data_IF_884105587839
#
_entry.id   IF_884105587839
#
_cell.length_a   1.000
_cell.length_b   1.000
_cell.length_c   1.000
_cell.angle_alpha   90.00
_cell.angle_beta   90.00
_cell.angle_gamma   90.00
#
_symmetry.space_group_name_H-M   'P 1'
#
loop_
_entity.id
_entity.type
_entity.pdbx_description
1 polymer ?
#
# COMPACT_ATOMS: atom_id res chain seq x y z
N UNK A 1 -19.72 1.81 -13.58
CA UNK A 1 -19.62 3.63 -12.91
C UNK A 1 -18.99 2.77 -11.72
N UNK A 2 -17.80 3.39 -11.80
CA UNK A 2 -16.83 3.49 -10.76
C UNK A 2 -17.39 4.59 -9.95
N UNK A 3 -18.05 4.21 -8.59
CA UNK A 3 -18.35 5.40 -7.97
C UNK A 3 -16.85 5.32 -7.07
N UNK A 4 -16.32 6.53 -7.18
CA UNK A 4 -15.44 7.19 -5.95
C UNK A 4 -16.01 7.22 -5.06
N UNK A 5 -15.04 7.67 -3.86
CA UNK A 5 -15.89 7.52 -2.81
C UNK A 5 -16.38 8.98 -2.27
N UNK A 6 -17.40 9.64 -3.18
CA UNK A 6 -17.88 10.95 -3.30
C UNK A 6 -19.23 10.38 -3.31
N UNK A 7 -19.87 10.38 -2.29
CA UNK A 7 -21.26 9.85 -2.28
C UNK A 7 -22.23 10.57 -1.58
N UNK A 8 -22.22 11.49 -2.53
CA UNK A 8 -23.53 12.75 -2.48
C UNK A 8 -24.67 12.29 -2.73
N UNK A 9 -25.35 11.52 -1.84
CA UNK A 9 -26.83 10.86 -2.38
C UNK A 9 -27.79 12.59 -2.04
N UNK A 10 -28.85 12.77 -3.00
CA UNK A 10 -30.03 13.24 -2.85
C UNK A 10 -29.86 13.79 -1.42
N UNK A 11 -30.20 12.65 -0.34
CA UNK A 11 -30.53 12.64 0.63
C UNK A 11 -29.48 12.42 2.29
N UNK A 12 -28.43 11.80 1.75
CA UNK A 12 -27.34 11.58 2.52
C UNK A 12 -26.11 11.58 2.25
N UNK A 13 -25.03 12.17 2.56
CA UNK A 13 -23.91 12.83 2.28
C UNK A 13 -22.98 10.94 3.00
N UNK A 14 -22.61 10.23 2.58
CA UNK A 14 -21.50 9.46 3.00
C UNK A 14 -20.19 9.43 3.15
N UNK A 15 -19.83 10.86 2.67
CA UNK A 15 -18.31 11.09 2.56
C UNK A 15 -17.69 11.00 3.49
N UNK A 16 -16.66 10.62 4.25
CA UNK A 16 -16.27 10.56 5.57
C UNK A 16 -15.92 12.27 5.47
N UNK A 17 -15.09 12.81 6.61
CA UNK A 17 -14.75 14.32 6.98
C UNK A 17 -12.90 13.64 6.05
N UNK A 18 -12.97 15.34 5.26
CA UNK A 18 -11.64 14.75 4.82
C UNK A 18 -10.40 14.66 5.74
N UNK A 19 -10.52 15.26 7.02
CA UNK A 19 -9.32 15.07 7.59
C UNK A 19 -9.38 13.71 8.49
N UNK A 20 -10.36 13.08 8.62
CA UNK A 20 -10.29 11.63 9.02
C UNK A 20 -10.13 10.52 7.42
N UNK A 21 -10.76 10.61 6.45
CA UNK A 21 -10.31 10.21 5.42
C UNK A 21 -8.64 9.79 4.72
N UNK A 22 -8.15 11.16 5.04
CA UNK A 22 -6.65 10.99 4.96
C UNK A 22 -5.74 10.82 6.23
N UNK A 23 -6.39 10.91 7.65
CA UNK A 23 -5.75 9.70 8.45
C UNK A 23 -5.80 8.59 8.65
N UNK A 24 -6.77 7.99 7.80
CA UNK A 24 -7.36 6.88 7.21
C UNK A 24 -6.29 6.10 6.28
N UNK A 25 -6.13 6.84 5.23
CA UNK A 25 -5.57 6.97 4.22
C UNK A 25 -3.97 6.26 4.54
N UNK A 26 -3.58 7.05 5.68
CA UNK A 26 -2.18 7.24 6.03
C UNK A 26 -1.84 6.34 7.01
N UNK A 27 -2.98 5.73 7.65
CA UNK A 27 -2.64 5.11 8.86
C UNK A 27 -3.32 3.53 8.78
N UNK A 28 -4.62 3.69 8.83
CA UNK A 28 -5.10 2.02 8.29
C UNK A 28 -4.80 1.50 7.15
N UNK A 29 -4.43 1.76 6.13
CA UNK A 29 -3.97 1.36 5.25
C UNK A 29 -2.40 0.47 5.08
N UNK A 30 -1.67 1.36 5.74
CA UNK A 30 -0.35 1.13 5.46
C UNK A 30 0.28 0.30 6.38
N UNK A 31 -0.79 0.22 7.33
CA UNK A 31 -0.94 -0.93 8.57
C UNK A 31 -1.46 -2.12 7.97
N UNK A 32 -2.26 -2.23 7.31
CA UNK A 32 -3.02 -3.77 6.77
C UNK A 32 -2.33 -3.84 5.97
N UNK A 33 -1.44 -3.36 4.75
CA UNK A 33 -0.41 -3.70 3.95
C UNK A 33 0.34 -4.46 4.19
N UNK A 34 1.16 -3.78 5.72
CA UNK A 34 2.43 -4.53 6.41
C UNK A 34 2.04 -5.30 6.95
N UNK A 35 0.92 -5.68 7.56
CA UNK A 35 0.08 -7.11 8.41
C UNK A 35 0.11 -8.26 7.56
N UNK A 36 -0.82 -7.80 6.34
CA UNK A 36 -1.12 -8.98 4.99
C UNK A 36 0.36 -9.38 4.48
N UNK A 37 1.11 -8.52 4.46
CA UNK A 37 2.92 -9.11 3.63
C UNK A 37 3.13 -9.84 4.87
N UNK A 38 3.35 -9.71 6.06
CA UNK A 38 4.13 -10.51 7.39
C UNK A 38 3.39 -11.78 6.95
N UNK A 39 2.11 -11.57 7.27
CA UNK A 39 1.08 -13.03 7.36
C UNK A 39 1.46 -13.58 6.35
N UNK A 40 1.37 -13.13 5.41
CA UNK A 40 1.98 -14.08 3.59
C UNK A 40 3.04 -14.64 3.72
N UNK A 41 4.06 -14.09 4.24
CA UNK A 41 5.93 -14.37 4.64
C UNK A 41 5.63 -15.34 5.07
N UNK A 42 4.96 -15.64 6.34
CA UNK A 42 5.12 -16.95 7.15
C UNK A 42 4.32 -18.19 7.67
N UNK A 43 3.15 -17.30 6.43
CA UNK A 43 1.76 -18.58 6.65
C UNK A 43 2.96 -19.70 5.46
N UNK A 44 3.64 -19.28 4.60
CA UNK A 44 3.68 -20.38 3.67
C UNK A 44 5.54 -20.39 4.15
N UNK A 45 6.16 -19.39 5.19
CA UNK A 45 7.43 -19.65 5.43
C UNK A 45 8.56 -19.84 4.28
N UNK A 46 8.59 -19.66 3.41
CA UNK A 46 9.36 -19.62 2.32
C UNK A 46 9.72 -17.74 1.64
N UNK A 47 11.05 -17.84 0.83
CA UNK A 47 11.21 -16.04 0.61
C UNK A 47 10.58 -16.45 -1.06
N UNK A 48 9.30 -15.28 -1.26
CA UNK A 48 9.00 -15.23 -2.18
C UNK A 48 7.55 -15.09 -2.41
N UNK A 49 7.02 -15.98 -0.92
CA UNK A 49 5.28 -15.95 -0.84
C UNK A 49 4.71 -14.32 -0.48
N UNK A 50 5.58 -13.39 0.07
CA UNK A 50 5.03 -12.17 0.23
C UNK A 50 4.70 -11.70 -0.61
N UNK A 51 6.27 -11.61 -1.03
CA UNK A 51 6.24 -10.81 -2.69
C UNK A 51 5.44 -11.54 -4.06
N UNK A 52 4.78 -12.55 -3.91
CA UNK A 52 3.98 -13.38 -4.76
C UNK A 52 2.51 -12.45 -4.59
N UNK A 53 2.11 -12.35 -2.80
CA UNK A 53 0.92 -12.03 -2.64
C UNK A 53 1.08 -10.33 -2.90
N UNK A 54 1.98 -9.28 -3.22
CA UNK A 54 1.72 -8.85 -2.95
C UNK A 54 2.04 -7.78 -4.71
N UNK A 55 2.86 -8.90 -5.74
CA UNK A 55 2.57 -8.83 -6.87
C UNK A 55 1.25 -9.17 -7.35
N UNK A 56 0.71 -10.17 -6.77
CA UNK A 56 -0.96 -10.13 -7.11
C UNK A 56 -1.92 -9.17 -7.41
N UNK A 57 -1.57 -8.36 -5.41
CA UNK A 57 -2.21 -7.12 -5.60
C UNK A 57 -1.80 -6.08 -6.02
N UNK A 58 -0.94 -6.17 -6.60
CA UNK A 58 -0.23 -5.18 -8.01
C UNK A 58 -0.78 -4.97 -9.23
N UNK A 59 -0.83 -6.50 -9.82
CA UNK A 59 -1.19 -6.26 -11.13
C UNK A 59 -2.38 -6.49 -10.83
N UNK A 60 -3.69 -6.74 -9.85
CA UNK A 60 -5.28 -6.07 -9.48
C UNK A 60 -5.16 -4.74 -9.62
N UNK A 61 -4.46 -3.97 -8.97
CA UNK A 61 -4.38 -2.37 -8.77
C UNK A 61 -4.18 -2.31 -10.37
N UNK A 62 -3.07 -2.58 -10.60
CA UNK A 62 -2.74 -1.90 -12.41
C UNK A 62 -3.91 -2.11 -13.47
N UNK A 63 -4.71 -3.35 -13.39
CA UNK A 63 -5.71 -4.06 -14.01
C UNK A 63 -7.02 -3.18 -13.77
N UNK A 64 -7.16 -2.44 -12.65
CA UNK A 64 -8.53 -1.67 -12.01
C UNK A 64 -8.54 -0.65 -11.96
N UNK A 65 -7.09 -0.03 -11.60
CA UNK A 65 -7.18 1.64 -12.12
C UNK A 65 -5.92 2.09 -13.36
N UNK A 66 -5.69 1.67 -13.54
CA UNK A 66 -4.47 1.81 -14.42
C UNK A 66 -4.68 1.86 -16.00
N UNK A 67 -4.60 0.73 -16.70
CA UNK A 67 -5.47 0.03 -17.88
C UNK A 67 -6.95 0.28 -18.06
N UNK A 68 -7.87 1.00 -17.36
CA UNK A 68 -8.66 1.46 -17.65
C UNK A 68 -8.65 2.91 -18.03
N UNK A 69 -7.65 3.84 -17.77
CA UNK A 69 -7.14 4.76 -17.48
C UNK A 69 -5.86 5.51 -18.32
N UNK A 70 -5.42 4.11 -18.92
CA UNK A 70 -3.90 4.17 -19.67
C UNK A 70 -3.40 5.39 -20.38
N UNK A 71 -4.15 6.43 -21.52
CA UNK A 71 -4.07 7.31 -21.82
C UNK A 71 -3.26 8.19 -20.65
N UNK A 72 -4.15 8.19 -19.63
CA UNK A 72 -3.55 9.56 -18.60
C UNK A 72 -2.76 9.16 -17.39
N UNK A 73 -2.61 7.78 -16.80
CA UNK A 73 -2.11 7.13 -15.91
C UNK A 73 -0.96 5.89 -16.51
N UNK A 74 -0.76 5.96 -18.23
CA UNK A 74 -0.10 4.69 -18.80
C UNK A 74 1.45 5.30 -18.41
N UNK A 75 1.71 6.61 -18.29
CA UNK A 75 3.08 6.85 -18.13
C UNK A 75 3.63 6.81 -16.67
N UNK A 76 2.90 6.53 -15.86
CA UNK A 76 3.24 6.35 -14.33
C UNK A 76 3.63 5.16 -13.93
N UNK A 77 3.33 3.96 -14.94
CA UNK A 77 3.28 2.68 -14.95
C UNK A 77 4.70 2.49 -14.35
N UNK A 78 5.57 2.86 -15.40
CA UNK A 78 7.03 2.39 -15.52
C UNK A 78 7.62 2.72 -14.13
N UNK A 79 7.67 4.22 -13.25
CA UNK A 79 8.46 4.95 -12.49
C UNK A 79 7.63 4.02 -11.43
N UNK A 80 6.52 3.72 -10.54
CA UNK A 80 5.48 3.21 -10.30
C UNK A 80 6.03 1.90 -9.18
N UNK A 81 6.45 0.79 -11.12
CA UNK A 81 6.93 -0.61 -10.47
C UNK A 81 8.53 -0.03 -10.22
N UNK A 82 9.29 0.77 -10.70
CA UNK A 82 10.63 0.66 -10.44
C UNK A 82 10.35 0.98 -8.89
N UNK A 83 9.83 1.69 -7.90
CA UNK A 83 9.73 1.93 -7.04
C UNK A 83 9.31 0.74 -5.97
N UNK A 84 7.95 0.46 -6.17
CA UNK A 84 7.15 -0.64 -5.66
C UNK A 84 7.72 -1.68 -6.09
N UNK A 85 8.64 -2.50 -7.10
CA UNK A 85 8.97 -4.09 -7.12
C UNK A 85 10.49 -4.24 -6.18
N UNK A 86 11.32 -3.11 -5.99
CA UNK A 86 12.43 -3.05 -5.53
C UNK A 86 12.36 -3.13 -3.68
N UNK A 87 11.08 -2.25 -3.61
CA UNK A 87 10.80 -2.21 -2.19
C UNK A 87 10.21 -3.87 -1.22
N UNK A 88 9.35 -4.16 -1.91
CA UNK A 88 8.38 -5.84 -2.10
C UNK A 88 9.54 -6.99 -1.72
N UNK A 89 10.73 -6.92 -2.79
CA UNK A 89 11.52 -7.27 -2.98
C UNK A 89 12.85 -7.35 -1.56
N UNK A 90 13.06 -6.05 -1.43
CA UNK A 90 13.59 -5.94 -0.71
C UNK A 90 13.50 -6.25 1.16
N UNK A 91 12.05 -6.10 1.37
CA UNK A 91 11.07 -6.23 2.68
C UNK A 91 11.13 -8.04 2.17
N UNK A 92 10.49 -8.32 1.66
CA UNK A 92 11.01 -10.30 1.74
C UNK A 92 12.44 -10.96 1.87
N UNK A 93 13.20 -10.22 1.49
CA UNK A 93 14.57 -10.25 1.69
C UNK A 93 15.03 -9.94 3.19
N UNK A 94 14.64 -9.14 3.69
CA UNK A 94 15.01 -8.46 4.82
C UNK A 94 14.46 -9.12 5.90
N UNK A 95 13.05 -9.97 5.46
CA UNK A 95 12.19 -11.11 6.89
C UNK A 95 13.06 -12.08 6.74
N UNK A 96 13.45 -12.41 5.93
CA UNK A 96 14.51 -13.80 5.98
C UNK A 96 15.96 -13.74 6.39
N UNK A 97 16.33 -12.65 6.13
CA UNK A 97 18.13 -12.49 6.06
C UNK A 97 18.93 -11.71 7.21
N UNK A 98 17.88 -10.77 7.48
CA UNK A 98 18.43 -9.41 8.66
C UNK A 98 18.00 -9.65 10.11
N UNK A 99 17.41 -11.07 10.50
CA UNK A 99 16.99 -11.51 11.79
C UNK A 99 15.60 -11.01 12.28
N UNK A 100 15.05 -11.68 12.99
CA UNK A 100 13.43 -11.51 13.05
C UNK A 100 13.04 -10.64 13.42
N UNK A 101 13.79 -9.67 14.20
CA UNK A 101 13.25 -8.61 15.09
C UNK A 101 13.23 -7.35 14.12
N UNK A 102 14.88 -7.17 13.08
CA UNK A 102 15.14 -6.05 12.58
C UNK A 102 14.65 -6.36 11.29
N UNK A 103 14.24 -7.70 10.47
CA UNK A 103 14.18 -7.67 9.22
C UNK A 103 12.17 -7.03 9.69
N UNK A 104 11.53 -7.64 10.42
CA UNK A 104 10.26 -7.12 10.48
C UNK A 104 10.13 -5.43 10.44
N UNK A 105 10.81 -4.74 11.03
CA UNK A 105 11.04 -3.55 11.28
C UNK A 105 10.74 -2.85 9.50
N UNK A 106 11.99 -3.56 9.02
CA UNK A 106 12.99 -3.00 8.05
C UNK A 106 11.74 -3.11 6.21
N UNK A 107 11.26 -4.53 6.75
CA UNK A 107 10.47 -4.73 5.89
C UNK A 107 9.05 -4.19 6.06
N UNK A 108 8.04 -3.70 7.36
CA UNK A 108 7.22 -2.55 7.78
C UNK A 108 7.26 -1.09 7.36
N UNK A 109 9.02 -0.50 7.34
CA UNK A 109 8.77 0.83 7.05
C UNK A 109 8.85 0.29 5.24
N UNK A 110 9.16 -0.68 4.43
CA UNK A 110 9.80 -0.75 3.27
C UNK A 110 8.08 -0.50 2.99
N UNK A 111 7.46 -1.70 3.19
CA UNK A 111 5.65 -1.52 2.66
C UNK A 111 4.91 -0.27 3.11
N UNK A 112 4.89 0.27 4.53
CA UNK A 112 4.56 1.19 5.06
C UNK A 112 4.94 2.37 3.55
N UNK A 113 5.79 2.80 3.28
CA UNK A 113 6.26 4.04 2.41
C UNK A 113 5.77 3.59 1.20
N UNK A 114 6.18 2.41 0.67
CA UNK A 114 5.80 1.92 -1.11
C UNK A 114 4.43 2.07 -1.19
N UNK A 115 3.46 2.24 0.28
CA UNK A 115 2.00 2.01 -0.11
C UNK A 115 1.31 3.35 -1.13
N UNK A 116 1.98 4.86 -0.74
CA UNK A 116 1.30 5.55 -1.29
C UNK A 116 1.89 5.93 -2.89
N UNK A 117 2.50 5.15 -3.37
CA UNK A 117 2.81 4.87 -4.51
C UNK A 117 2.28 3.38 -5.22
N UNK A 118 1.52 2.67 -4.09
CA UNK A 118 0.94 1.24 -4.75
C UNK A 118 -0.49 2.25 -4.88
N UNK A 119 -1.29 2.98 -3.85
CA UNK A 119 -2.28 3.16 -4.11
C UNK A 119 -2.52 4.86 -4.68
N UNK A 120 -1.70 5.27 -5.65
CA UNK A 120 -1.78 6.29 -6.32
C UNK A 120 -2.88 5.95 -7.86
N UNK A 121 -3.68 6.87 -8.42
CA UNK A 121 -3.83 8.08 -7.97
C UNK A 121 -5.11 8.27 -6.65
N UNK A 122 -5.65 7.32 -6.11
CA UNK A 122 -6.86 6.90 -5.12
C UNK A 122 -6.36 7.91 -4.05
N UNK A 123 -5.34 7.31 -3.59
CA UNK A 123 -4.87 8.28 -1.92
C UNK A 123 -4.51 9.86 -2.59
N UNK A 124 -4.04 10.39 -3.41
CA UNK A 124 -3.94 11.59 -3.79
C UNK A 124 -5.18 12.54 -3.83
N UNK A 125 -6.31 11.70 -4.01
CA UNK A 125 -7.33 12.12 -4.24
C UNK A 125 -8.28 12.34 -2.91
N UNK A 126 -7.72 11.46 -1.84
CA UNK A 126 -8.54 12.08 -0.64
C UNK A 126 -7.74 13.31 0.11
N UNK A 127 -6.53 13.55 -0.33
CA UNK A 127 -5.87 14.73 0.06
C UNK A 127 -6.84 16.65 -0.83
N UNK A 128 -7.17 16.09 -2.02
CA UNK A 128 -7.28 17.03 -2.89
C UNK A 128 -8.55 18.12 -1.91
N UNK A 129 -9.17 17.58 -1.22
CA UNK A 129 -10.18 18.33 -0.67
C UNK A 129 -9.51 19.19 0.29
N UNK A 130 -8.41 18.49 0.93
CA UNK A 130 -8.19 19.06 2.11
C UNK A 130 -6.82 20.23 1.29
N UNK A 131 -6.35 20.19 0.34
CA UNK A 131 -5.40 20.81 -0.43
C UNK A 131 -6.55 22.02 -1.27
N UNK A 132 -7.40 21.58 -1.03
CA UNK A 132 -8.37 22.68 -2.18
C UNK A 132 -8.54 22.78 -3.83
N UNK A 133 -7.99 21.49 -3.69
CA UNK A 133 -8.56 20.69 -5.05
C UNK A 133 -9.38 20.58 -6.01
N UNK A 134 -9.44 21.17 -7.71
CA UNK A 134 -10.73 20.63 -8.02
C UNK A 134 -10.38 19.01 -8.01
N UNK A 135 -11.70 18.22 -7.52
CA UNK A 135 -12.11 17.25 -7.38
C UNK A 135 -12.80 16.05 -8.10
N UNK A 136 -13.40 16.71 -9.27
CA UNK A 136 -14.79 15.86 -9.81
C UNK A 136 -14.36 14.44 -10.58
N UNK A 137 -12.95 14.84 -11.36
CA UNK A 137 -13.07 13.65 -12.51
C UNK A 137 -11.34 13.14 -11.99
N UNK A 138 -10.74 12.12 -12.21
CA UNK A 138 -9.29 11.53 -12.17
C UNK A 138 -8.85 12.64 -13.07
N UNK A 139 -8.79 12.89 -14.49
CA UNK A 139 -8.44 13.98 -15.17
C UNK A 139 -7.95 15.09 -15.22
N UNK A 140 -9.11 15.63 -14.07
CA UNK A 140 -8.82 16.76 -13.99
C UNK A 140 -8.03 17.19 -12.93
N UNK A 141 -7.43 15.93 -11.42
CA UNK A 141 -6.79 16.35 -10.76
C UNK A 141 -5.15 15.73 -11.43
N UNK A 142 -5.35 14.89 -12.25
CA UNK A 142 -4.11 14.46 -12.53
C UNK A 142 -2.66 15.69 -12.80
N UNK A 143 -2.71 16.80 -13.38
CA UNK A 143 -1.62 17.92 -13.31
C UNK A 143 -1.23 18.25 -11.92
N UNK A 144 -2.10 18.60 -11.35
CA UNK A 144 -1.91 18.90 -9.95
C UNK A 144 -1.50 18.06 -8.94
N UNK A 145 -1.94 16.38 -9.15
CA UNK A 145 -1.04 15.35 -8.43
C UNK A 145 0.03 15.40 -8.89
N UNK A 146 0.75 15.49 -10.06
CA UNK A 146 2.49 15.56 -9.86
C UNK A 146 2.69 15.97 -9.36
N UNK A 147 2.10 17.96 -9.07
CA UNK A 147 2.86 18.56 -8.72
C UNK A 147 2.43 18.66 -6.84
N UNK A 148 1.92 18.00 -6.36
CA UNK A 148 2.06 17.65 -4.98
C UNK A 148 2.15 16.04 -4.95
N UNK A 149 2.76 15.07 -5.45
CA UNK A 149 3.20 14.18 -5.06
C UNK A 149 4.08 14.06 -4.09
N UNK A 150 5.58 15.27 -4.11
CA UNK A 150 6.36 15.19 -3.31
C UNK A 150 6.05 15.49 -1.75
N UNK A 151 4.73 16.29 -2.02
CA UNK A 151 3.94 17.09 -0.76
C UNK A 151 3.42 15.67 0.20
N UNK A 152 2.40 15.40 -0.54
CA UNK A 152 1.91 14.14 0.01
C UNK A 152 2.56 13.34 0.28
N UNK A 153 3.65 12.68 -0.10
CA UNK A 153 4.64 12.23 -0.15
C UNK A 153 5.41 11.97 1.59
N UNK A 154 5.58 13.42 1.80
CA UNK A 154 6.37 14.19 2.39
C UNK A 154 5.77 14.20 3.74
N UNK A 155 4.59 14.58 3.84
CA UNK A 155 3.27 14.52 5.11
C UNK A 155 2.97 13.01 5.39
N UNK A 156 3.21 11.88 3.89
CA UNK A 156 2.34 10.90 4.84
C UNK A 156 3.16 9.96 4.97
N UNK A 157 4.68 10.01 4.41
CA UNK A 157 5.55 8.90 4.83
C UNK A 157 6.28 8.80 6.39
N UNK A 158 5.98 9.67 7.08
CA UNK A 158 6.47 9.53 8.54
C UNK A 158 5.35 8.50 8.97
N UNK A 159 4.15 9.10 9.29
CA UNK A 159 3.25 7.68 9.73
C UNK A 159 2.77 6.94 8.87
N UNK A 160 2.63 7.00 7.86
CA UNK A 160 3.08 5.39 6.89
C UNK A 160 4.09 4.47 7.15
N UNK A 161 5.58 4.54 7.45
CA UNK A 161 6.27 3.99 7.75
C UNK A 161 6.34 3.05 9.35
N UNK A 162 5.61 3.98 10.39
CA UNK A 162 5.43 3.99 11.74
C UNK A 162 4.12 3.22 11.22
N UNK A 163 2.87 3.04 11.03
CA UNK A 163 1.54 2.20 11.08
C UNK A 163 2.45 0.83 10.41
N UNK A 164 3.29 1.03 8.95
CA UNK A 164 3.50 -0.44 8.56
C UNK A 164 4.35 -1.39 9.66
N UNK A 165 5.09 -0.22 10.19
CA UNK A 165 6.52 -0.76 11.19
C UNK A 165 5.19 -1.79 12.70
N UNK A 166 3.99 -1.10 12.90
CA UNK A 166 3.09 -1.70 13.95
C UNK A 166 2.39 -2.84 13.46
N UNK A 167 2.46 -2.45 12.16
CA UNK A 167 1.72 -3.53 10.98
C UNK A 167 2.27 -5.13 11.42
N UNK A 168 3.36 -4.97 11.01
CA UNK A 168 4.36 -6.00 10.57
C UNK A 168 4.78 -6.85 12.16
N UNK A 169 4.90 -6.01 13.11
CA UNK A 169 5.06 -6.04 14.26
C UNK A 169 4.03 -6.77 14.95
N UNK A 170 2.92 -6.60 14.46
CA UNK A 170 1.46 -7.38 15.08
C UNK A 170 1.25 -8.65 14.14
N UNK A 171 1.35 -8.59 12.77
CA UNK A 171 1.27 -9.52 12.15
C UNK A 171 2.20 -10.50 12.75
N UNK A 172 3.48 -10.50 13.32
CA UNK A 172 4.30 -11.78 13.90
C UNK A 172 3.99 -12.54 15.20
N UNK A 173 3.15 -11.73 16.12
CA UNK A 173 2.56 -12.46 17.12
C UNK A 173 1.35 -13.66 17.10
N UNK A 174 0.94 -13.51 15.95
CA UNK A 174 -0.07 -14.19 15.28
C UNK A 174 -0.45 -15.14 14.77
N UNK A 175 0.86 -16.14 14.02
CA UNK A 175 1.19 -16.92 13.27
C UNK A 175 2.29 -17.75 13.67
N UNK A 176 1.82 -18.75 14.18
CA UNK A 176 3.02 -19.76 14.39
C UNK A 176 3.31 -20.60 13.22
N UNK A 177 4.75 -20.36 12.90
CA UNK A 177 4.75 -21.27 11.65
C UNK A 177 4.88 -22.80 11.46
N UNK A 178 3.80 -23.33 10.69
CA UNK A 178 3.66 -24.73 10.25
C UNK A 178 5.37 -25.40 10.52
N UNK A 179 5.29 -26.33 11.45
CA UNK A 179 6.12 -27.18 11.64
C UNK A 179 6.30 -28.24 10.57
N UNK A 180 6.64 -28.03 9.60
CA UNK A 180 6.44 -29.05 8.50
C UNK A 180 7.64 -30.35 9.12
N UNK A 181 7.03 -30.83 9.30
CA UNK A 181 7.86 -32.28 10.49
C UNK A 181 8.07 -33.53 9.25
N UNK A 182 9.14 -32.80 8.70
CA UNK A 182 9.72 -34.11 7.41
C UNK A 182 9.86 -35.58 8.34
N UNK A 183 9.37 -36.29 8.26
CA UNK A 183 9.98 -37.15 8.79
C UNK A 183 10.95 -38.30 7.49
N UNK A 184 12.14 -37.88 8.16
CA UNK A 184 12.88 -38.85 7.42
C UNK A 184 12.73 -40.12 7.55
N UNK A 185 11.95 -40.88 6.77
CA UNK A 185 12.14 -42.54 7.14
C UNK A 185 13.71 -42.82 6.64
N UNK A 186 14.92 -43.16 7.87
CA UNK A 186 15.40 -43.59 7.09
C UNK A 186 15.66 -45.13 6.45
#
# INVERSE_FOLDING_TARGET
>A
MFVLPLSNGENFRFNPDPAAAVVIATTALPFMSALIFLVSARAVGKQGAASTAAGVVIGMNVLANIVPAYQFLGALLPWQLLAVIPAIVGADIAIHRTGPRAGMIVAGALIGVTFHIFNFPMLPMAFAELLGQPNETIGDILPSIYATLSQVTAVTAAPSVLAGIVGAIMGSKKIEVPQVNVAISR
#
